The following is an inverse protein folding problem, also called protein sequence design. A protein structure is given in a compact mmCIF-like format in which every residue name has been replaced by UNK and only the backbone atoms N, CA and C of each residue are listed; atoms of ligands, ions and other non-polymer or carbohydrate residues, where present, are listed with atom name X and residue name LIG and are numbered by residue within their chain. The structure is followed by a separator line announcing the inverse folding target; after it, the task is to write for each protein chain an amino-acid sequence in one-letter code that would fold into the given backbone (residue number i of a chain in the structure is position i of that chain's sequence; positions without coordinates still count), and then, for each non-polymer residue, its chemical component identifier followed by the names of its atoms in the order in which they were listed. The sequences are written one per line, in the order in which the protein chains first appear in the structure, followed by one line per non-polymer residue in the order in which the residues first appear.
data_IF_301424962911
#
_entry.id   IF_301424962911
#
_cell.length_a   1.000
_cell.length_b   1.000
_cell.length_c   1.000
_cell.angle_alpha   90.00
_cell.angle_beta   90.00
_cell.angle_gamma   90.00
#
_symmetry.space_group_name_H-M   'P 1'
#
loop_
_entity.id
_entity.type
_entity.pdbx_description
1 polymer ?
#
# COMPACT_ATOMS: atom_id res chain seq x y z
N UNK A 1 -5.68 25.09 13.82
CA UNK A 1 -4.63 24.39 13.61
C UNK A 1 -5.36 22.67 13.30
N UNK A 2 -5.71 22.61 12.11
CA UNK A 2 -6.16 20.94 12.01
C UNK A 2 -5.59 20.00 13.07
N UNK A 3 -6.32 19.56 13.59
CA UNK A 3 -6.06 18.40 14.49
C UNK A 3 -4.88 17.23 13.51
N UNK A 4 -3.97 17.03 13.97
CA UNK A 4 -3.41 16.03 13.67
C UNK A 4 -3.97 14.73 13.35
N UNK A 5 -5.32 14.36 12.68
CA UNK A 5 -5.68 13.26 12.13
C UNK A 5 -4.91 12.02 12.81
N UNK A 6 -4.69 11.10 13.53
CA UNK A 6 -4.20 9.79 13.57
C UNK A 6 -4.18 8.97 12.95
N UNK A 7 -5.67 9.44 11.85
CA UNK A 7 -5.29 8.07 11.09
C UNK A 7 -5.06 8.69 9.41
N UNK A 8 -4.95 9.68 9.34
CA UNK A 8 -4.20 10.27 7.80
C UNK A 8 -2.60 10.20 8.04
N UNK A 9 -1.60 9.16 7.74
CA UNK A 9 -0.24 9.16 7.74
C UNK A 9 0.55 9.94 6.76
N UNK A 10 -0.16 9.65 5.66
CA UNK A 10 1.07 10.56 4.21
C UNK A 10 -0.10 11.56 3.48
N UNK A 11 0.18 12.45 3.11
CA UNK A 11 -0.44 13.26 2.27
C UNK A 11 0.33 13.91 0.88
N UNK A 12 0.50 13.45 0.02
CA UNK A 12 0.30 14.60 -1.19
C UNK A 12 -0.77 15.32 -1.87
N UNK A 13 -0.78 16.37 -2.32
CA UNK A 13 -1.86 17.30 -2.43
C UNK A 13 -0.85 18.18 -3.45
N UNK A 14 -0.80 18.41 -4.76
CA UNK A 14 -0.56 19.34 -5.81
C UNK A 14 -1.49 19.65 -6.84
N UNK A 15 -1.06 20.51 -7.79
CA UNK A 15 -2.05 20.66 -9.00
C UNK A 15 -2.62 19.67 -9.65
N UNK A 16 -1.90 18.35 -9.57
CA UNK A 16 -1.98 17.60 -10.57
C UNK A 16 -2.35 16.05 -9.70
N UNK A 17 -1.51 16.20 -8.45
CA UNK A 17 -1.75 14.98 -7.96
C UNK A 17 -2.40 14.79 -6.36
N UNK A 18 -2.96 14.21 -6.22
CA UNK A 18 -3.31 13.73 -4.92
C UNK A 18 -3.21 12.68 -4.17
N UNK A 19 -2.93 11.94 -3.50
CA UNK A 19 -2.37 11.12 -2.59
C UNK A 19 -2.95 10.95 -1.01
N UNK A 20 -4.07 10.67 -0.50
CA UNK A 20 -3.53 10.08 0.96
C UNK A 20 -3.48 8.60 1.33
N UNK A 21 -2.67 8.21 2.10
CA UNK A 21 -2.17 7.07 2.97
C UNK A 21 -3.04 7.14 4.42
N UNK A 22 -3.88 6.41 4.57
CA UNK A 22 -4.84 6.46 5.60
C UNK A 22 -4.53 5.15 5.95
N UNK A 23 -4.30 5.17 7.41
CA UNK A 23 -4.54 3.66 8.30
C UNK A 23 -3.95 3.96 10.03
N UNK A 24 -4.76 3.45 10.67
CA UNK A 24 -4.17 3.38 12.49
C UNK A 24 -2.87 2.38 12.37
N UNK A 25 -2.01 2.77 13.49
CA UNK A 25 -0.72 1.98 13.35
C UNK A 25 -0.90 0.61 13.99
N UNK A 26 -1.78 0.34 14.82
CA UNK A 26 -2.50 -1.08 15.23
C UNK A 26 -2.65 -1.73 14.05
N UNK A 27 -3.29 -1.33 13.00
CA UNK A 27 -3.74 -2.00 12.01
C UNK A 27 -2.16 -2.42 11.22
N UNK A 28 -1.61 -1.83 10.82
CA UNK A 28 -0.29 -1.71 10.24
C UNK A 28 0.55 -3.40 11.19
N UNK A 29 0.48 -2.95 12.09
CA UNK A 29 1.42 -3.91 12.79
C UNK A 29 0.58 -5.04 12.84
N UNK A 30 -0.59 -5.09 12.79
CA UNK A 30 -1.50 -6.59 12.35
C UNK A 30 -1.15 -6.78 11.02
N UNK A 31 -0.99 -5.89 10.19
CA UNK A 31 -0.55 -6.34 9.13
C UNK A 31 1.24 -7.16 8.57
N UNK A 32 1.44 -6.35 9.34
CA UNK A 32 3.09 -7.15 9.07
C UNK A 32 3.32 -8.05 9.51
N UNK A 33 2.09 -8.80 10.49
CA UNK A 33 2.13 -10.05 10.69
C UNK A 33 1.57 -11.18 9.82
N UNK A 34 1.43 -10.47 8.78
CA UNK A 34 0.92 -11.64 7.76
C UNK A 34 1.92 -12.06 7.03
N UNK A 35 2.05 -13.16 6.51
CA UNK A 35 2.51 -13.82 5.71
C UNK A 35 2.13 -13.30 3.93
N UNK A 36 0.90 -12.94 3.55
CA UNK A 36 0.41 -12.43 2.60
C UNK A 36 -0.88 -11.47 2.48
N UNK A 37 -1.12 -10.63 2.15
CA UNK A 37 -2.62 -9.53 2.01
C UNK A 37 -2.84 -9.36 0.35
N UNK A 38 -4.21 -8.83 0.47
CA UNK A 38 -4.94 -8.37 -0.82
C UNK A 38 -4.53 -7.24 -0.76
N UNK A 39 -4.14 -6.87 -2.00
CA UNK A 39 -5.01 -5.16 -2.48
C UNK A 39 -5.72 -5.14 -3.66
N UNK A 40 -7.22 -4.79 -3.24
CA UNK A 40 -8.16 -4.17 -4.24
C UNK A 40 -8.14 -2.90 -4.40
N UNK A 41 -8.90 -2.60 -5.96
CA UNK A 41 -8.93 -1.31 -6.08
C UNK A 41 -9.87 -1.31 -6.59
N UNK A 42 -10.95 -0.43 -5.96
CA UNK A 42 -12.53 0.05 -5.89
C UNK A 42 -12.58 1.52 -6.33
N UNK A 43 -13.13 1.46 -7.72
CA UNK A 43 -13.82 2.13 -8.21
C UNK A 43 -15.07 3.11 -8.09
N UNK A 44 -15.67 2.49 -7.26
CA UNK A 44 -17.34 2.73 -7.01
C UNK A 44 -17.88 3.37 -5.37
N UNK A 45 -16.88 3.93 -4.34
CA UNK A 45 -17.67 4.39 -3.63
C UNK A 45 -17.85 5.78 -4.05
N UNK A 46 -16.60 6.67 -3.94
CA UNK A 46 -16.91 8.14 -4.16
C UNK A 46 -17.55 8.21 -5.85
N UNK A 47 -18.81 7.81 -6.37
CA UNK A 47 -19.46 7.99 -7.61
C UNK A 47 -19.28 9.54 -8.45
N UNK A 48 -18.57 10.49 -7.79
CA UNK A 48 -18.83 11.89 -7.45
C UNK A 48 -17.00 12.82 -7.67
N UNK A 49 -15.92 11.52 -7.63
CA UNK A 49 -14.72 12.33 -7.75
C UNK A 49 -13.78 11.41 -8.53
N UNK A 50 -13.12 12.11 -9.20
CA UNK A 50 -12.11 11.54 -9.94
C UNK A 50 -10.93 11.10 -9.13
N UNK A 51 -11.33 10.17 -8.01
CA UNK A 51 -10.52 9.83 -6.64
C UNK A 51 -10.79 7.97 -6.75
N UNK A 52 -9.79 7.18 -7.14
CA UNK A 52 -9.79 5.74 -6.51
C UNK A 52 -9.43 5.57 -5.51
N UNK A 53 -9.59 4.42 -4.87
CA UNK A 53 -9.36 3.77 -3.53
C UNK A 53 -8.85 2.38 -3.67
N UNK A 54 -7.78 2.33 -3.07
CA UNK A 54 -6.63 1.15 -2.99
C UNK A 54 -6.81 0.93 -1.63
N UNK A 55 -7.06 -0.12 -1.37
CA UNK A 55 -7.18 -0.90 -0.38
C UNK A 55 -5.98 -2.48 -0.02
N UNK A 56 -5.43 -2.00 1.30
CA UNK A 56 -4.81 -3.57 1.52
C UNK A 56 -5.24 -4.07 2.58
N UNK A 57 -6.12 -5.81 2.34
CA UNK A 57 -6.55 -6.44 3.60
C UNK A 57 -6.11 -7.38 3.52
N UNK A 58 -6.61 -8.62 4.38
CA UNK A 58 -6.07 -9.90 4.52
C UNK A 58 -7.38 -10.42 5.40
N UNK A 59 -7.45 -11.93 5.27
CA UNK A 59 -8.45 -12.59 6.08
C UNK A 59 -7.39 -13.01 7.33
N UNK A 60 -8.37 -12.57 8.75
CA UNK A 60 -8.29 -13.27 9.64
C UNK A 60 -8.79 -14.05 10.20
N UNK A 61 -8.20 -15.48 10.11
CA UNK A 61 -8.72 -16.17 10.76
C UNK A 61 -9.53 -16.58 12.05
N UNK A 62 -8.69 -15.82 12.69
CA UNK A 62 -9.12 -15.62 13.78
C UNK A 62 -10.58 -14.73 14.14
N UNK A 63 -10.85 -14.07 13.54
CA UNK A 63 -12.33 -13.59 13.24
C UNK A 63 -12.99 -13.60 12.63
N UNK A 64 -12.61 -15.17 11.63
CA UNK A 64 -13.63 -15.21 10.01
C UNK A 64 -13.83 -13.81 9.62
N UNK A 65 -13.14 -13.28 9.54
CA UNK A 65 -13.51 -11.68 8.52
C UNK A 65 -12.23 -11.71 7.46
N UNK A 66 -12.26 -10.55 6.64
CA UNK A 66 -11.57 -9.88 5.64
C UNK A 66 -11.46 -8.39 6.53
N UNK A 67 -10.18 -8.16 7.00
CA UNK A 67 -9.94 -6.82 7.49
C UNK A 67 -9.32 -6.18 6.20
N UNK A 68 -9.43 -4.77 6.24
CA UNK A 68 -8.97 -3.67 5.80
C UNK A 68 -7.95 -2.89 6.64
N UNK A 69 -6.81 -3.02 6.19
CA UNK A 69 -5.30 -2.45 6.71
C UNK A 69 -5.16 -0.89 6.73
N UNK A 70 -4.93 -0.65 5.25
CA UNK A 70 -4.63 0.64 4.93
C UNK A 70 -5.45 0.59 3.86
N UNK A 71 -5.82 2.36 3.64
CA UNK A 71 -6.94 2.74 2.58
C UNK A 71 -5.95 3.46 1.71
N UNK A 72 -5.70 3.64 0.46
CA UNK A 72 -5.29 4.87 -0.09
C UNK A 72 -6.03 5.38 -0.99
N UNK A 73 -6.41 6.79 -1.04
CA UNK A 73 -7.06 7.80 -1.90
C UNK A 73 -6.19 8.12 -3.01
N UNK A 74 -6.36 7.96 -3.91
CA UNK A 74 -5.67 8.55 -5.45
C UNK A 74 -6.57 9.19 -6.52
N UNK A 75 -5.75 9.88 -6.91
CA UNK A 75 -6.37 10.76 -8.65
C UNK A 75 -6.22 10.12 -10.11
N UNK A 76 -4.68 9.45 -9.98
CA UNK A 76 -4.70 9.04 -11.19
C UNK A 76 -4.41 7.13 -11.20
N UNK A 77 -4.29 6.88 -12.34
CA UNK A 77 -4.35 5.56 -12.93
C UNK A 77 -2.93 5.58 -13.60
N UNK A 78 -1.75 5.52 -13.40
CA UNK A 78 -0.09 5.89 -14.03
C UNK A 78 0.41 4.36 -13.03
N UNK A 79 1.42 3.87 -13.91
CA UNK A 79 2.58 3.00 -13.55
C UNK A 79 3.40 4.02 -12.51
N UNK A 80 3.66 5.11 -12.68
CA UNK A 80 4.85 5.92 -12.20
C UNK A 80 3.68 6.59 -10.34
N UNK A 81 2.10 6.79 -10.98
CA UNK A 81 1.82 6.50 -9.43
C UNK A 81 1.63 5.58 -8.43
N UNK A 82 1.29 4.46 -8.94
CA UNK A 82 1.43 3.08 -8.62
C UNK A 82 2.81 2.90 -7.75
N UNK A 83 3.85 3.02 -8.14
CA UNK A 83 5.33 3.20 -8.03
C UNK A 83 5.56 3.73 -6.79
N UNK A 84 5.16 5.32 -6.75
CA UNK A 84 4.85 5.89 -5.53
C UNK A 84 3.99 5.50 -4.57
N UNK A 85 2.84 4.88 -4.84
CA UNK A 85 2.12 4.15 -3.90
C UNK A 85 2.38 3.31 -3.23
N UNK A 86 2.94 2.97 -3.43
CA UNK A 86 4.27 1.20 -3.06
C UNK A 86 5.17 2.42 -1.80
N UNK A 87 5.67 2.96 -2.63
CA UNK A 87 6.82 3.68 -1.46
C UNK A 87 5.72 4.17 -0.91
N UNK A 88 4.94 5.11 -1.08
CA UNK A 88 4.39 6.07 0.05
C UNK A 88 3.73 5.15 1.52
N UNK A 89 2.85 4.01 1.11
CA UNK A 89 2.83 3.02 1.65
C UNK A 89 3.41 2.44 2.88
N UNK A 90 4.62 1.84 1.98
CA UNK A 90 5.36 1.06 2.70
C UNK A 90 6.58 1.72 3.93
N UNK A 91 6.69 3.05 2.97
CA UNK A 91 7.87 4.49 3.90
C UNK A 91 6.89 4.62 5.44
N UNK A 92 5.12 4.80 5.06
CA UNK A 92 4.70 5.43 6.39
C UNK A 92 4.56 4.07 7.13
N UNK A 93 4.16 3.09 6.41
CA UNK A 93 4.02 1.97 7.67
C UNK A 93 5.37 1.47 8.44
N UNK A 94 6.75 1.57 7.75
CA UNK A 94 7.43 1.79 8.76
C UNK A 94 7.91 2.54 9.22
N UNK A 95 7.89 3.96 9.25
CA UNK A 95 7.93 5.27 9.98
C UNK A 95 7.09 4.91 11.21
N UNK A 96 5.55 5.09 11.06
CA UNK A 96 4.80 4.80 12.34
C UNK A 96 5.05 3.48 12.81
N UNK A 97 5.07 2.31 12.40
CA UNK A 97 5.71 1.26 13.19
C UNK A 97 6.87 1.12 13.78
N UNK A 98 8.18 1.54 13.39
CA UNK A 98 9.64 1.21 13.39
C UNK A 98 10.20 0.38 13.00
N UNK A 99 9.37 -0.61 12.04
CA UNK A 99 9.69 -1.81 11.89
C UNK A 99 9.97 -1.48 9.93
N UNK A 100 11.05 -2.93 9.52
CA UNK A 100 11.56 -2.41 8.33
C UNK A 100 10.90 -3.45 7.63
N UNK A 101 10.03 -3.14 6.11
CA UNK A 101 9.25 -3.60 5.14
C UNK A 101 10.29 -4.39 4.59
N UNK A 102 9.82 -5.81 4.61
CA UNK A 102 10.78 -7.10 4.66
C UNK A 102 9.81 -8.05 3.54
N UNK A 103 10.22 -8.12 2.43
CA UNK A 103 10.13 -9.36 1.87
C UNK A 103 10.74 -10.78 1.55
N UNK A 104 9.95 -12.24 1.15
CA UNK A 104 11.16 -13.03 1.66
C UNK A 104 11.78 -13.38 0.57
N UNK A 105 11.29 -12.90 -1.00
CA UNK A 105 12.22 -12.90 -2.28
C UNK A 105 13.49 -12.28 -2.09
N UNK A 106 13.55 -10.74 -1.42
CA UNK A 106 14.36 -10.06 -1.32
C UNK A 106 14.96 -10.30 -0.02
N UNK A 107 14.62 -10.75 0.80
CA UNK A 107 15.38 -10.51 2.13
C UNK A 107 14.96 -11.86 3.43
N UNK A 108 14.47 -12.73 2.61
CA UNK A 108 14.09 -14.22 2.90
C UNK A 108 13.25 -14.33 4.38
N UNK A 109 12.58 -12.80 5.38
CA UNK A 109 11.78 -13.02 6.37
C UNK A 109 10.84 -11.40 5.30
N UNK A 110 9.77 -11.53 6.16
CA UNK A 110 8.72 -10.16 5.76
C UNK A 110 7.39 -10.68 4.93
N UNK A 111 6.74 -10.14 4.32
CA UNK A 111 6.08 -10.70 3.51
C UNK A 111 6.16 -11.72 1.98
N UNK A 112 5.92 -12.47 1.98
CA UNK A 112 5.81 -13.56 1.24
C UNK A 112 5.30 -13.75 -0.08
N UNK A 113 4.04 -13.25 -0.25
CA UNK A 113 3.01 -12.96 -1.56
C UNK A 113 2.03 -11.58 -1.32
N UNK A 114 1.74 -11.27 -2.29
CA UNK A 114 0.46 -9.88 -2.64
C UNK A 114 -0.18 -10.70 -3.51
N UNK A 115 -1.57 -11.04 -3.45
CA UNK A 115 -2.73 -11.08 -4.26
C UNK A 115 -3.31 -9.58 -4.87
N UNK A 116 -3.52 -9.35 -5.88
CA UNK A 116 -4.21 -8.59 -6.18
C UNK A 116 -4.82 -8.69 -7.51
N UNK A 117 -6.34 -7.97 -7.47
CA UNK A 117 -7.10 -7.66 -9.21
C UNK A 117 -6.53 -6.62 -9.72
N UNK A 118 -5.47 -7.42 -10.52
CA UNK A 118 -4.09 -6.31 -11.48
C UNK A 118 -4.67 -5.97 -12.56
N UNK A 119 -4.14 -4.83 -12.44
CA UNK A 119 -3.94 -4.34 -14.01
C UNK A 119 -2.79 -3.80 -14.38
N UNK A 120 -2.20 -3.92 -15.42
CA UNK A 120 -0.96 -3.82 -16.19
C UNK A 120 0.12 -2.45 -15.72
N UNK A 121 -0.75 -1.68 -15.19
CA UNK A 121 -0.01 -0.47 -14.48
C UNK A 121 0.68 -0.81 -13.06
N UNK A 122 -0.36 -1.61 -12.58
CA UNK A 122 -0.32 -1.83 -11.30
C UNK A 122 1.29 -2.84 -10.94
N UNK A 123 0.69 -3.79 -11.93
CA UNK A 123 1.89 -5.08 -11.91
C UNK A 123 3.48 -4.29 -12.21
N UNK A 124 3.11 -3.58 -13.10
CA UNK A 124 4.79 -2.86 -13.26
C UNK A 124 5.14 -1.69 -11.83
N UNK A 125 3.96 -0.78 -11.58
CA UNK A 125 4.30 -0.07 -10.64
C UNK A 125 5.02 -1.13 -8.87
N UNK A 126 4.46 -2.67 -9.44
CA UNK A 126 4.97 -3.53 -7.82
C UNK A 126 6.34 -3.94 -8.05
N UNK A 127 6.19 -4.21 -9.23
CA UNK A 127 8.01 -4.60 -9.95
C UNK A 127 8.74 -3.32 -9.88
N UNK A 128 8.13 -2.21 -10.46
CA UNK A 128 9.40 -0.97 -9.99
C UNK A 128 9.85 -0.73 -8.73
N UNK A 129 9.01 -0.61 -7.73
CA UNK A 129 9.13 -0.43 -6.24
C UNK A 129 10.07 -1.40 -5.51
N UNK A 130 9.60 -2.80 -6.16
CA UNK A 130 10.45 -4.28 -5.65
C UNK A 130 11.96 -4.20 -6.02
N UNK A 131 11.91 -3.98 -7.67
CA UNK A 131 13.19 -3.05 -8.21
C UNK A 131 14.10 -2.48 -7.06
N UNK A 132 13.66 -0.77 -6.65
CA UNK A 132 13.86 -0.34 -5.68
C UNK A 132 14.46 -0.31 -4.88
N UNK A 133 14.20 -1.48 -3.92
CA UNK A 133 14.81 -1.48 -2.92
C UNK A 133 14.84 -3.05 -2.65
N UNK A 134 15.61 -3.56 -3.62
CA UNK A 134 16.58 -4.39 -4.04
C UNK A 134 17.73 -4.48 -3.90
N UNK A 135 18.50 -4.47 -2.43
CA UNK A 135 20.37 -4.10 -2.49
C UNK A 135 20.96 -4.53 -3.96
N UNK A 136 20.64 -5.97 -4.26
CA UNK A 136 21.54 -6.66 -5.60
C UNK A 136 20.96 -6.26 -6.72
N UNK A 137 19.74 -4.87 -7.18
CA UNK A 137 19.62 -4.96 -8.20
C UNK A 137 18.98 -5.91 -9.59
N UNK A 138 18.16 -6.75 -8.76
CA UNK A 138 17.77 -7.73 -9.60
C UNK A 138 17.10 -7.73 -10.85
N UNK A 139 16.79 -8.09 -11.78
CA UNK A 139 15.36 -7.53 -13.20
C UNK A 139 14.48 -7.90 -12.27
N UNK A 140 13.55 -7.14 -12.13
CA UNK A 140 12.25 -7.33 -11.98
C UNK A 140 11.14 -8.17 -13.28
N UNK A 141 11.69 -8.40 -14.31
CA UNK A 141 11.50 -8.88 -15.58
C UNK A 141 11.47 -10.22 -15.35
#
# INVERSE_FOLDING_TARGET
TLLKNPYIKHLVLNEENFMAVCFYTEAAKVLLKRDSFEIDMTFKRVKASEIDEVVFAAFLPELNKVMTFVWVFVNQESMEMYTQLFHAVFNTIAKETGQRIQWKHLHQSGFGAVVMDMDSKQMSGLGRYLSDIDDHHRPWQ
#
